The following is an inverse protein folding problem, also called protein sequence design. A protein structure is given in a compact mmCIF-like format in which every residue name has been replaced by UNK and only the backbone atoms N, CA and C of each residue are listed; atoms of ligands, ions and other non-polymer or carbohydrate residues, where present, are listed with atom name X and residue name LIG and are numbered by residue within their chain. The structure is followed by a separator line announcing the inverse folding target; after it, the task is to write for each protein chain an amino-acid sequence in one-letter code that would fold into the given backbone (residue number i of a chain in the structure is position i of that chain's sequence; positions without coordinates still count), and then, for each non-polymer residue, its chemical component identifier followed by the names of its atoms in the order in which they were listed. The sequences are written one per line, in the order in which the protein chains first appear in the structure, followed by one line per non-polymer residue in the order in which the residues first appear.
data_IF_821249523967
#
_entry.id   IF_821249523967
#
_cell.length_a   1.000
_cell.length_b   1.000
_cell.length_c   1.000
_cell.angle_alpha   90.00
_cell.angle_beta   90.00
_cell.angle_gamma   90.00
#
_symmetry.space_group_name_H-M   'P 1'
#
loop_
_entity.id
_entity.type
_entity.pdbx_description
1 polymer ?
#
# COMPACT_ATOMS: atom_id res chain seq x y z
N UNK A 1 -15.20 -5.98 45.23
CA UNK A 1 -15.46 -6.69 43.40
C UNK A 1 -14.98 -7.99 43.83
N UNK A 2 -16.28 -8.66 42.88
CA UNK A 2 -16.19 -10.27 43.51
C UNK A 2 -16.01 -10.59 41.61
N UNK A 3 -14.67 -11.26 41.02
CA UNK A 3 -14.80 -11.73 39.46
C UNK A 3 -15.72 -12.46 39.25
N UNK A 4 -16.52 -12.26 38.08
CA UNK A 4 -17.64 -12.97 37.75
C UNK A 4 -17.07 -13.93 36.91
N UNK A 5 -17.92 -15.10 37.36
CA UNK A 5 -17.79 -16.48 35.78
C UNK A 5 -17.41 -15.96 34.53
N UNK A 6 -16.00 -16.58 33.70
CA UNK A 6 -16.82 -16.82 32.62
C UNK A 6 -17.31 -17.40 31.62
N UNK A 7 -18.00 -16.54 30.87
CA UNK A 7 -18.85 -17.65 29.92
C UNK A 7 -18.09 -18.81 29.43
N UNK A 8 -18.92 -19.72 29.40
CA UNK A 8 -18.32 -20.82 28.28
C UNK A 8 -18.90 -20.56 27.06
N UNK A 9 -18.20 -19.87 26.72
CA UNK A 9 -18.62 -19.88 25.02
C UNK A 9 -18.82 -20.90 24.19
N UNK A 10 -19.82 -21.64 24.20
CA UNK A 10 -19.47 -22.32 23.15
C UNK A 10 -20.55 -21.85 22.05
N UNK A 11 -19.41 -21.74 21.22
CA UNK A 11 -20.16 -20.84 19.77
C UNK A 11 -20.21 -22.46 19.19
N UNK A 12 -21.32 -22.63 19.41
CA UNK A 12 -21.91 -23.62 18.19
C UNK A 12 -21.62 -23.19 16.46
N UNK A 13 -20.97 -23.98 15.79
CA UNK A 13 -20.77 -24.11 14.46
C UNK A 13 -21.75 -23.97 13.52
N UNK A 14 -22.74 -23.18 13.42
CA UNK A 14 -24.17 -23.63 12.54
C UNK A 14 -23.20 -24.83 11.52
N UNK A 15 -24.36 -25.66 11.66
CA UNK A 15 -23.77 -26.81 10.14
C UNK A 15 -24.16 -26.19 9.22
N UNK A 16 -22.83 -25.84 8.25
CA UNK A 16 -22.75 -25.55 6.88
C UNK A 16 -23.40 -25.83 5.67
N UNK A 17 -24.28 -25.56 5.50
CA UNK A 17 -25.28 -26.19 4.41
C UNK A 17 -24.46 -25.70 3.31
N UNK A 18 -25.13 -26.66 1.99
CA UNK A 18 -24.18 -26.54 1.00
C UNK A 18 -25.14 -25.52 0.22
N UNK A 19 -23.96 -24.36 -0.20
CA UNK A 19 -24.82 -22.68 -0.40
C UNK A 19 -25.43 -23.13 -1.95
N UNK A 20 -26.97 -22.66 -2.07
CA UNK A 20 -27.38 -22.35 -3.45
C UNK A 20 -27.32 -21.49 -3.99
N UNK A 21 -26.72 -21.90 -5.10
CA UNK A 21 -26.59 -20.99 -6.67
C UNK A 21 -26.87 -19.56 -6.58
N UNK A 22 -27.77 -19.96 -6.47
CA UNK A 22 -28.78 -18.25 -6.54
C UNK A 22 -28.44 -17.27 -5.41
N UNK A 23 -28.22 -18.07 -4.16
CA UNK A 23 -28.44 -17.23 -2.89
C UNK A 23 -26.59 -16.73 -2.98
N UNK A 24 -25.58 -17.41 -3.70
CA UNK A 24 -24.18 -17.34 -3.90
C UNK A 24 -25.19 -15.93 -4.95
N UNK A 25 -25.20 -15.54 -6.14
CA UNK A 25 -25.51 -14.92 -6.80
C UNK A 25 -25.85 -13.61 -6.21
N UNK A 26 -26.96 -13.85 -5.94
CA UNK A 26 -27.54 -12.60 -5.35
C UNK A 26 -26.79 -11.65 -4.14
N UNK A 27 -26.22 -12.34 -3.17
CA UNK A 27 -25.46 -12.08 -2.14
C UNK A 27 -23.86 -11.41 -2.63
N UNK A 28 -23.44 -12.01 -3.86
CA UNK A 28 -22.25 -11.87 -4.08
C UNK A 28 -22.40 -10.30 -5.28
N UNK A 29 -23.16 -10.36 -5.78
CA UNK A 29 -23.93 -9.41 -6.67
C UNK A 29 -24.10 -7.81 -5.83
N UNK A 30 -24.63 -8.07 -4.51
CA UNK A 30 -25.34 -7.03 -3.63
C UNK A 30 -23.66 -6.69 -2.98
N UNK A 31 -23.34 -7.23 -2.43
CA UNK A 31 -21.93 -7.22 -2.14
C UNK A 31 -20.68 -6.37 -3.27
N UNK A 32 -21.00 -6.66 -4.51
CA UNK A 32 -19.98 -5.81 -5.68
C UNK A 32 -20.88 -4.43 -5.66
N UNK A 33 -21.71 -4.47 -5.89
CA UNK A 33 -22.44 -2.79 -6.21
C UNK A 33 -22.43 -2.17 -4.68
N UNK A 34 -22.00 -2.59 -3.37
CA UNK A 34 -21.85 -2.10 -2.08
C UNK A 34 -20.23 -1.58 -2.23
N UNK A 35 -19.27 -2.79 -2.78
CA UNK A 35 -18.50 -2.24 -2.73
C UNK A 35 -17.82 -1.05 -3.71
N UNK A 36 -18.55 -1.45 -5.17
CA UNK A 36 -18.67 -0.42 -5.70
C UNK A 36 -19.50 0.94 -5.71
N UNK A 37 -19.96 1.28 -4.75
CA UNK A 37 -20.48 2.28 -4.83
C UNK A 37 -19.97 2.77 -3.62
N UNK A 38 -18.66 2.51 -2.38
CA UNK A 38 -17.37 3.27 -1.77
C UNK A 38 -16.57 2.99 -2.52
N UNK A 39 -16.18 2.35 -2.72
CA UNK A 39 -14.68 2.70 -3.61
C UNK A 39 -14.72 3.27 -4.40
N UNK A 40 -15.76 3.72 -5.67
CA UNK A 40 -15.62 4.03 -6.56
C UNK A 40 -15.25 5.62 -6.57
N UNK A 41 -15.87 5.87 -6.22
CA UNK A 41 -16.15 7.89 -5.61
C UNK A 41 -14.64 7.89 -4.87
N UNK A 42 -13.72 7.25 -4.42
CA UNK A 42 -12.87 7.39 -3.87
C UNK A 42 -11.91 7.39 -4.86
N UNK A 43 -11.48 6.29 -5.53
CA UNK A 43 -10.66 6.32 -6.40
C UNK A 43 -10.72 7.64 -7.76
N UNK A 44 -11.93 7.87 -7.75
CA UNK A 44 -12.19 8.90 -8.55
C UNK A 44 -11.97 10.38 -7.93
N UNK A 45 -12.06 10.32 -7.12
CA UNK A 45 -11.96 11.72 -6.21
C UNK A 45 -10.04 11.49 -6.18
N UNK A 46 -9.13 10.53 -5.78
CA UNK A 46 -7.96 9.82 -5.69
C UNK A 46 -6.87 10.91 -7.42
N UNK A 47 -7.53 10.03 -8.21
CA UNK A 47 -7.28 10.28 -9.60
C UNK A 47 -7.54 11.70 -9.90
N UNK A 48 -8.29 12.49 -9.54
CA UNK A 48 -8.87 13.77 -9.98
C UNK A 48 -7.42 14.58 -9.09
N UNK A 49 -7.03 14.45 -7.73
CA UNK A 49 -6.10 14.81 -7.30
C UNK A 49 -5.03 15.04 -8.32
N UNK A 50 -4.68 13.76 -7.65
CA UNK A 50 -3.10 13.49 -8.62
C UNK A 50 -3.21 14.11 -10.22
N UNK A 51 -4.27 14.06 -11.03
CA UNK A 51 -3.68 14.62 -12.09
C UNK A 51 -4.11 16.33 -12.29
N UNK A 52 -4.70 16.96 -10.91
CA UNK A 52 -5.04 18.21 -10.83
C UNK A 52 -3.27 18.32 -10.08
N UNK A 53 -2.58 17.83 -9.05
CA UNK A 53 -1.29 17.81 -8.92
C UNK A 53 -0.19 17.87 -9.93
N UNK A 54 -0.17 16.71 -10.72
CA UNK A 54 0.28 16.68 -12.05
C UNK A 54 0.69 17.87 -12.87
N UNK A 55 -0.42 18.54 -13.02
CA UNK A 55 -0.69 19.56 -14.05
C UNK A 55 -0.19 20.67 -13.31
N UNK A 56 -0.70 20.65 -11.52
CA UNK A 56 0.34 21.58 -11.43
C UNK A 56 1.70 21.73 -11.49
N UNK A 57 2.39 20.89 -11.43
CA UNK A 57 4.04 20.64 -11.40
C UNK A 57 4.30 20.18 -9.89
N UNK A 58 3.27 20.05 -8.82
CA UNK A 58 3.75 19.17 -7.54
C UNK A 58 4.34 18.09 -7.31
N UNK A 59 3.81 17.03 -8.44
CA UNK A 59 4.21 15.62 -7.92
C UNK A 59 5.88 15.85 -8.34
N UNK A 60 5.93 16.57 -9.70
CA UNK A 60 7.86 16.68 -9.48
C UNK A 60 8.55 17.23 -8.24
N UNK A 61 8.18 18.28 -7.93
CA UNK A 61 8.68 18.46 -6.77
C UNK A 61 9.00 17.98 -5.81
N UNK A 62 8.00 17.17 -5.33
CA UNK A 62 7.74 15.94 -4.02
C UNK A 62 8.42 14.84 -4.52
N UNK A 63 8.61 14.45 -5.70
CA UNK A 63 9.84 13.62 -6.70
C UNK A 63 11.32 14.33 -6.28
N UNK A 64 11.41 15.31 -6.44
CA UNK A 64 12.32 15.72 -6.29
C UNK A 64 12.96 15.98 -4.69
N UNK A 65 12.19 16.72 -3.75
CA UNK A 65 12.14 15.88 -2.15
C UNK A 65 12.36 14.93 -1.94
N UNK A 66 11.81 13.90 -2.38
CA UNK A 66 11.84 12.48 -1.76
C UNK A 66 13.04 11.54 -2.62
N UNK A 67 13.68 12.47 -4.04
CA UNK A 67 14.61 11.69 -4.87
C UNK A 67 15.97 11.96 -3.51
N UNK A 68 16.94 12.28 -2.39
CA UNK A 68 17.54 11.96 -2.08
C UNK A 68 17.67 10.72 -1.50
N UNK A 69 16.33 10.55 -0.70
CA UNK A 69 16.16 9.07 0.04
C UNK A 69 16.00 8.27 -0.72
N UNK A 70 15.49 7.91 -1.86
CA UNK A 70 15.09 7.32 -2.75
C UNK A 70 16.49 7.03 -3.74
N UNK A 71 17.07 7.55 -4.02
CA UNK A 71 18.33 7.63 -4.72
C UNK A 71 19.52 7.71 -3.64
N UNK A 72 19.60 7.92 -3.26
CA UNK A 72 20.72 7.98 -2.32
C UNK A 72 20.64 6.45 -0.94
N UNK A 73 19.48 6.32 -0.66
CA UNK A 73 18.91 5.36 0.63
C UNK A 73 18.83 3.89 -0.13
N UNK A 74 18.10 3.89 -0.88
CA UNK A 74 17.20 2.66 -1.32
C UNK A 74 18.09 2.63 -2.66
N UNK A 75 19.16 3.14 -2.99
CA UNK A 75 19.79 3.29 -4.68
C UNK A 75 18.93 2.97 -5.82
N UNK A 76 17.41 3.12 -5.96
CA UNK A 76 16.95 3.39 -7.47
C UNK A 76 17.33 4.83 -7.81
N UNK A 77 16.50 4.63 -9.48
CA UNK A 77 16.88 5.62 -10.21
C UNK A 77 15.47 6.73 -9.79
N UNK A 78 16.08 8.10 -9.99
CA UNK A 78 14.85 8.99 -9.68
C UNK A 78 13.23 8.89 -10.20
N UNK A 79 13.23 8.30 -11.28
CA UNK A 79 11.74 7.68 -11.67
C UNK A 79 11.32 6.94 -10.91
N UNK A 80 11.68 5.92 -10.07
CA UNK A 80 10.93 5.64 -9.20
C UNK A 80 10.45 6.25 -8.35
N UNK A 81 10.44 7.17 -8.32
CA UNK A 81 9.80 7.95 -7.19
C UNK A 81 8.44 8.15 -7.83
N UNK A 82 8.62 8.44 -8.85
CA UNK A 82 6.84 8.70 -9.49
C UNK A 82 5.98 7.22 -8.98
N UNK A 83 6.50 6.33 -9.10
CA UNK A 83 6.36 4.73 -9.06
C UNK A 83 5.59 4.56 -7.70
N UNK A 84 6.77 5.25 -6.59
CA UNK A 84 5.86 4.95 -5.07
C UNK A 84 4.86 6.41 -4.65
N UNK A 85 4.76 7.03 -5.59
CA UNK A 85 3.77 7.92 -5.46
C UNK A 85 2.34 7.46 -6.15
N UNK A 86 2.44 6.80 -6.86
CA UNK A 86 1.13 6.41 -7.30
C UNK A 86 1.08 5.30 -6.89
N UNK A 87 2.05 4.43 -6.20
CA UNK A 87 1.86 3.28 -5.39
C UNK A 87 1.22 3.78 -3.84
N UNK A 88 1.41 4.99 -3.48
CA UNK A 88 0.39 5.23 -2.12
C UNK A 88 -0.69 5.91 -2.45
N UNK A 89 -1.54 6.06 -3.88
CA UNK A 89 -2.75 5.96 -3.85
C UNK A 89 -3.39 4.62 -4.02
N UNK A 90 -2.48 3.48 -5.11
CA UNK A 90 -2.75 1.79 -4.81
C UNK A 90 -1.64 1.47 -5.12
N UNK A 91 -1.12 0.21 -4.21
CA UNK A 91 0.00 -0.19 -4.10
C UNK A 91 0.33 -1.00 -5.50
N UNK A 92 -0.84 -1.38 -5.99
CA UNK A 92 -0.77 -2.51 -7.09
C UNK A 92 -0.44 -1.12 -8.68
N UNK A 93 -0.83 0.16 -8.65
CA UNK A 93 -0.28 0.67 -9.49
C UNK A 93 1.23 1.19 -9.34
N UNK A 94 1.15 1.25 -8.52
CA UNK A 94 3.30 1.43 -8.28
C UNK A 94 4.25 -0.11 -8.67
N UNK A 95 3.33 -1.18 -7.80
CA UNK A 95 4.41 -2.32 -9.17
C UNK A 95 4.12 -2.28 -10.53
N UNK A 96 3.11 -2.00 -11.00
CA UNK A 96 3.07 -1.77 -12.36
C UNK A 96 3.86 -0.59 -12.86
N UNK A 97 4.05 0.60 -12.16
CA UNK A 97 4.96 1.21 -12.35
C UNK A 97 6.50 0.94 -12.44
N UNK A 98 7.46 -0.06 -11.18
CA UNK A 98 8.31 -0.79 -11.48
C UNK A 98 8.09 -1.43 -11.88
N UNK A 99 7.18 -2.53 -12.68
CA UNK A 99 7.68 -3.25 -13.84
C UNK A 99 8.01 -2.51 -14.73
N UNK A 100 7.42 -1.77 -15.38
CA UNK A 100 7.30 -0.74 -16.64
C UNK A 100 8.51 -0.60 -16.60
N UNK A 101 9.44 0.39 -15.52
CA UNK A 101 11.07 0.63 -15.03
C UNK A 101 12.10 -0.53 -15.17
N UNK A 102 11.68 -1.76 -15.13
CA UNK A 102 12.19 -3.13 -14.94
C UNK A 102 12.41 -3.45 -16.58
N UNK A 103 10.71 -3.13 -17.20
CA UNK A 103 11.16 -4.15 -18.97
C UNK A 103 11.72 -2.83 -19.72
N UNK A 104 12.06 -1.46 -19.28
CA UNK A 104 12.54 -0.27 -19.57
C UNK A 104 14.25 -0.34 -19.22
N UNK A 105 14.87 -1.90 -18.52
CA UNK A 105 16.55 -1.97 -18.07
C UNK A 105 16.75 -0.90 -17.45
N UNK A 106 16.01 -0.32 -16.76
CA UNK A 106 16.50 1.25 -15.76
C UNK A 106 16.25 0.59 -13.74
N UNK A 107 15.79 -0.91 -14.08
CA UNK A 107 16.54 -1.47 -13.04
C UNK A 107 16.79 -3.01 -12.51
N UNK A 108 17.92 -3.10 -12.26
CA UNK A 108 18.74 -4.24 -11.69
C UNK A 108 17.97 -4.79 -10.90
N UNK A 109 18.28 -6.34 -10.91
CA UNK A 109 17.17 -7.22 -10.19
C UNK A 109 17.69 -7.14 -8.74
N UNK A 110 18.65 -6.65 -7.85
CA UNK A 110 18.70 -6.01 -6.75
C UNK A 110 17.49 -5.18 -6.44
N UNK A 111 17.26 -3.70 -7.21
CA UNK A 111 16.79 -2.33 -7.10
C UNK A 111 15.36 -3.33 -7.04
N UNK A 112 14.90 -4.23 -8.16
CA UNK A 112 13.55 -4.68 -7.98
C UNK A 112 13.17 -4.93 -6.62
N UNK A 113 14.04 -6.31 -5.81
CA UNK A 113 13.53 -6.77 -5.01
C UNK A 113 13.66 -5.79 -4.10
N UNK A 114 14.53 -4.95 -3.71
CA UNK A 114 15.02 -3.42 -2.76
C UNK A 114 13.38 -2.59 -2.87
N UNK A 115 12.64 -2.40 -4.23
CA UNK A 115 11.44 -1.90 -4.57
C UNK A 115 10.46 -2.78 -4.07
N UNK A 116 10.60 -3.65 -4.35
CA UNK A 116 8.95 -4.70 -3.77
C UNK A 116 8.91 -4.80 -2.30
N UNK A 117 10.07 -5.15 -1.38
CA UNK A 117 10.40 -5.38 -0.23
C UNK A 117 9.86 -4.19 0.09
N UNK A 118 10.09 -2.64 0.06
CA UNK A 118 9.80 -1.49 0.63
C UNK A 118 8.35 -1.23 -0.07
N UNK A 119 7.55 -1.42 -0.94
CA UNK A 119 6.34 -1.30 -1.45
C UNK A 119 5.38 -1.84 -0.46
N UNK A 120 5.59 -3.66 -0.68
CA UNK A 120 5.13 -4.44 0.44
C UNK A 120 4.71 -3.91 2.32
N UNK A 121 6.03 -3.59 2.97
CA UNK A 121 6.17 -2.61 4.00
C UNK A 121 5.33 -1.60 4.28
N UNK A 122 5.68 -1.06 3.39
CA UNK A 122 4.70 0.18 3.01
C UNK A 122 3.23 0.03 3.30
N UNK A 123 2.52 0.85 4.39
CA UNK A 123 1.03 0.75 4.09
C UNK A 123 0.59 1.61 3.49
N UNK A 124 0.18 1.05 1.72
CA UNK A 124 -0.18 1.82 1.04
C UNK A 124 -1.36 1.75 0.56
N UNK A 125 -2.31 2.59 1.34
CA UNK A 125 -3.23 3.55 0.31
C UNK A 125 -4.18 4.45 1.31
N UNK A 126 -4.55 5.69 0.03
CA UNK A 126 -5.54 6.47 1.00
C UNK A 126 -6.52 5.98 1.26
N UNK A 127 -7.17 4.86 0.92
CA UNK A 127 -8.30 4.05 1.21
C UNK A 127 -8.30 3.20 2.74
N UNK A 128 -7.11 2.79 3.11
CA UNK A 128 -6.65 1.72 4.13
C UNK A 128 -6.73 3.50 5.18
N UNK A 129 -5.47 4.32 4.58
CA UNK A 129 -5.94 5.85 5.79
C UNK A 129 -6.98 5.86 6.23
N UNK A 130 -7.92 6.67 5.24
CA UNK A 130 -9.21 6.71 5.26
C UNK A 130 -10.09 5.94 6.35
N UNK A 131 -10.50 4.64 6.11
CA UNK A 131 -10.85 3.69 7.07
C UNK A 131 -9.87 3.45 8.24
N UNK A 132 -8.89 3.60 8.91
CA UNK A 132 -8.29 4.24 10.32
C UNK A 132 -8.58 4.94 10.57
N UNK A 133 -8.65 6.18 9.68
CA UNK A 133 -8.90 7.49 10.33
C UNK A 133 -10.39 7.53 10.71
N UNK A 134 -11.13 7.04 10.04
CA UNK A 134 -12.57 6.44 10.31
C UNK A 134 -12.88 5.48 11.66
N UNK A 135 -12.00 4.57 11.99
CA UNK A 135 -12.08 3.65 13.02
C UNK A 135 -11.68 3.84 14.14
N UNK A 136 -10.17 4.47 14.44
CA UNK A 136 -9.44 4.84 15.28
C UNK A 136 -8.95 6.04 15.63
N UNK A 137 -9.56 7.33 14.74
CA UNK A 137 -9.26 8.70 14.51
C UNK A 137 -8.10 9.06 14.13
N UNK A 138 -8.32 10.11 14.06
CA UNK A 138 -7.02 11.11 13.01
C UNK A 138 -5.58 11.15 14.31
N UNK A 139 -5.76 11.40 14.96
CA UNK A 139 -4.58 10.94 16.13
C UNK A 139 -3.26 9.61 15.84
N UNK A 140 -4.31 8.46 16.14
CA UNK A 140 -3.99 7.30 16.02
C UNK A 140 -3.71 7.29 14.38
N UNK A 141 -4.54 7.40 13.38
CA UNK A 141 -3.74 7.40 11.77
C UNK A 141 -2.34 7.89 11.43
N UNK A 142 -2.40 8.93 12.02
CA UNK A 142 -0.87 9.29 11.85
C UNK A 142 -0.11 8.84 12.85
N UNK A 143 -0.05 8.61 13.70
CA UNK A 143 0.83 8.00 14.35
C UNK A 143 1.18 6.55 13.36
N UNK A 144 0.44 5.77 13.45
CA UNK A 144 0.40 4.30 12.15
C UNK A 144 1.55 4.99 11.34
N UNK A 145 0.86 6.00 10.52
CA UNK A 145 1.76 6.35 9.03
C UNK A 145 2.95 6.91 9.45
N UNK A 146 3.60 8.08 10.62
CA UNK A 146 4.71 8.34 10.53
C UNK A 146 5.32 7.23 11.30
N UNK A 147 5.24 6.01 11.94
CA UNK A 147 5.99 4.87 12.24
C UNK A 147 6.13 4.04 10.71
N UNK A 148 4.99 3.51 10.08
CA UNK A 148 5.46 2.56 8.96
C UNK A 148 6.06 3.36 7.87
N UNK A 149 6.30 4.45 7.74
CA UNK A 149 7.34 5.18 6.61
C UNK A 149 8.36 5.20 6.64
N UNK A 150 8.99 5.85 7.42
CA UNK A 150 10.67 5.93 8.32
C UNK A 150 10.65 4.20 8.16
N UNK A 151 10.15 3.34 8.47
CA UNK A 151 9.97 1.76 8.95
C UNK A 151 10.00 0.78 7.78
N UNK A 152 9.81 1.42 6.38
CA UNK A 152 9.33 0.77 5.30
C UNK A 152 10.74 1.15 5.00
N UNK A 153 11.35 2.44 4.58
CA UNK A 153 12.10 3.14 4.20
C UNK A 153 13.69 2.78 4.85
N UNK A 154 13.70 2.24 6.07
CA UNK A 154 14.61 1.77 7.01
C UNK A 154 15.23 0.17 6.54
N UNK A 155 13.66 -0.68 6.54
CA UNK A 155 13.83 -1.89 6.27
C UNK A 155 14.77 -1.89 4.56
N UNK A 156 13.93 -1.06 3.65
CA UNK A 156 14.21 -1.20 2.14
C UNK A 156 15.90 -0.37 1.48
N UNK A 157 16.41 0.55 2.70
CA UNK A 157 17.73 1.07 2.42
C UNK A 157 18.51 -0.35 3.81
N UNK A 158 18.41 -0.32 4.38
CA UNK A 158 19.12 -1.60 4.79
C UNK A 158 19.40 -3.00 4.23
N UNK A 159 17.97 -3.43 3.48
CA UNK A 159 18.11 -4.46 2.11
C UNK A 159 19.01 -4.22 0.96
N UNK A 160 19.33 -2.97 0.75
CA UNK A 160 20.29 -2.51 -0.69
C UNK A 160 21.62 -2.21 -0.12
N UNK A 161 21.50 -1.89 1.00
CA UNK A 161 23.22 -2.21 2.13
C UNK A 161 23.73 -3.69 2.09
N UNK A 162 22.81 -4.51 2.76
CA UNK A 162 23.28 -5.97 2.69
C UNK A 162 23.74 -6.63 1.35
N UNK A 163 22.19 -6.01 0.74
CA UNK A 163 22.86 -6.57 -0.86
C UNK A 163 24.16 -6.11 -1.81
N UNK A 164 24.54 -4.80 -1.61
CA UNK A 164 25.44 -4.46 -1.92
C UNK A 164 26.59 -4.89 -1.27
N UNK A 165 26.60 -4.89 0.08
CA UNK A 165 27.55 -5.74 0.62
C UNK A 165 27.84 -7.02 0.23
N UNK A 166 27.36 -8.19 0.13
CA UNK A 166 27.21 -9.52 0.10
C UNK A 166 27.46 -9.79 -1.61
N UNK A 167 27.52 -8.91 -2.40
CA UNK A 167 27.66 -8.49 -3.62
C UNK A 167 26.91 -10.15 -4.61
N UNK A 168 25.49 -10.14 -3.87
CA UNK A 168 24.77 -11.26 -4.61
C UNK A 168 24.53 -11.32 -6.17
N UNK A 169 24.24 -10.39 -6.96
CA UNK A 169 24.07 -9.73 -7.84
C UNK A 169 25.63 -9.45 -9.20
N UNK A 170 26.49 -8.99 -8.64
CA UNK A 170 27.55 -8.59 -9.56
C UNK A 170 28.51 -9.94 -10.21
#
# INVERSE_FOLDING_TARGET
IVPGQDSDFILEIPPLRLPQLSNILIKTMGRIEWYLKEAVPLFILGTLVLFTADKLKLLPLIEKAASPVIVNFLGLPAKAAESFIIGFLRRDYGAAGLFALQEQGMLNTEQVVVSLTTITLFIPCIANLFVIIKERGLKTALIITAFVFPFSIMVGGLLHHLLSWLRVFN
#
